data_IF_616715074844
#
_entry.id   IF_616715074844
#
_cell.length_a   1.000
_cell.length_b   1.000
_cell.length_c   1.000
_cell.angle_alpha   90.00
_cell.angle_beta   90.00
_cell.angle_gamma   90.00
#
_symmetry.space_group_name_H-M   'P 1'
#
loop_
_entity.id
_entity.type
_entity.pdbx_description
1 polymer ?
#
# COMPACT_ATOMS: atom_id res chain seq x y z
N UNK A 1 -8.39 -30.33 16.61
CA UNK A 1 -8.77 -29.72 15.58
C UNK A 1 -10.68 -29.75 15.74
N UNK A 2 -10.88 -28.73 15.89
CA UNK A 2 -12.10 -27.87 16.05
C UNK A 2 -12.20 -27.11 17.26
N UNK A 3 -11.71 -26.01 17.43
CA UNK A 3 -12.23 -25.34 18.68
C UNK A 3 -13.64 -24.54 18.45
N UNK A 4 -14.47 -24.57 18.94
CA UNK A 4 -16.10 -24.67 18.96
C UNK A 4 -16.26 -23.12 19.15
N UNK A 5 -16.64 -21.74 18.47
CA UNK A 5 -17.19 -20.88 19.32
C UNK A 5 -18.54 -20.76 20.33
N UNK A 6 -18.19 -21.28 21.72
CA UNK A 6 -19.74 -21.92 22.62
C UNK A 6 -20.27 -20.23 22.48
N UNK A 7 -21.45 -20.61 22.06
CA UNK A 7 -22.76 -19.34 22.54
C UNK A 7 -23.47 -19.95 23.42
N UNK A 8 -23.25 -19.25 24.66
CA UNK A 8 -23.79 -19.01 26.05
C UNK A 8 -24.32 -18.06 26.02
N UNK A 9 -25.98 -18.67 25.91
CA UNK A 9 -27.34 -17.87 26.30
C UNK A 9 -27.46 -18.11 27.79
N UNK A 10 -27.18 -17.23 28.83
CA UNK A 10 -27.92 -17.19 30.04
C UNK A 10 -28.46 -16.13 30.48
N UNK A 11 -29.34 -16.07 31.34
CA UNK A 11 -29.46 -14.83 31.96
C UNK A 11 -29.10 -13.88 32.65
N UNK A 12 -29.37 -12.68 33.14
CA UNK A 12 -29.44 -11.77 34.49
C UNK A 12 -28.70 -11.38 34.83
N UNK A 13 -28.34 -9.47 34.47
CA UNK A 13 -28.28 -8.49 35.14
C UNK A 13 -27.75 -8.44 36.53
N UNK A 14 -26.27 -7.80 35.96
CA UNK A 14 -25.93 -6.52 37.02
C UNK A 14 -24.72 -5.38 36.42
N UNK A 15 -25.38 -4.13 36.87
CA UNK A 15 -24.76 -2.96 35.62
C UNK A 15 -23.20 -3.03 37.28
N UNK A 16 -22.07 -3.35 36.73
CA UNK A 16 -21.18 -2.17 36.99
C UNK A 16 -20.52 -1.63 35.63
N UNK A 17 -19.92 -0.12 36.58
CA UNK A 17 -19.31 0.87 35.19
C UNK A 17 -18.22 0.71 35.94
N UNK A 18 -17.33 0.25 34.97
CA UNK A 18 -15.77 -0.05 34.76
C UNK A 18 -15.59 0.69 33.46
N UNK A 19 -15.25 2.05 33.65
CA UNK A 19 -14.45 2.73 32.48
C UNK A 19 -13.15 2.63 33.07
N UNK A 20 -12.57 1.57 32.07
CA UNK A 20 -10.90 1.52 32.06
C UNK A 20 -10.83 1.26 30.69
N UNK A 21 -9.90 1.69 30.09
CA UNK A 21 -8.70 1.36 28.33
C UNK A 21 -9.70 0.70 27.34
N UNK A 22 -10.25 1.74 26.23
CA UNK A 22 -9.75 1.24 25.04
C UNK A 22 -8.19 0.59 24.93
N UNK A 23 -8.35 -0.44 25.02
CA UNK A 23 -6.98 -1.45 24.47
C UNK A 23 -7.44 -1.45 23.11
N UNK A 24 -6.70 -0.45 22.25
CA UNK A 24 -7.02 -0.99 20.45
C UNK A 24 -5.77 -2.22 20.50
N UNK A 25 -6.45 -3.05 20.05
CA UNK A 25 -5.91 -4.02 19.39
C UNK A 25 -5.85 -3.79 18.03
N UNK A 26 -4.22 -3.12 18.04
CA UNK A 26 -4.60 -2.69 16.36
C UNK A 26 -3.58 -4.42 15.86
N UNK A 27 -4.28 -4.90 15.33
CA UNK A 27 -4.01 -6.20 14.28
C UNK A 27 -3.14 -5.55 13.42
N UNK A 28 -1.81 -5.48 13.95
CA UNK A 28 -0.61 -4.93 12.95
C UNK A 28 -1.16 -6.44 12.39
N UNK A 29 -1.69 -6.00 10.20
CA UNK A 29 -2.11 -6.72 9.56
C UNK A 29 -0.78 -6.64 8.78
N UNK A 30 0.32 -7.49 8.90
CA UNK A 30 1.58 -7.15 8.35
C UNK A 30 1.10 -8.40 6.88
N UNK A 31 1.27 -7.19 5.79
CA UNK A 31 0.94 -7.75 4.84
C UNK A 31 -0.50 -6.51 3.98
N UNK A 32 -0.80 -5.87 4.94
CA UNK A 32 -1.65 -4.29 4.07
C UNK A 32 -1.03 -3.52 3.69
N UNK A 33 -1.33 -2.23 3.20
CA UNK A 33 -0.56 -1.32 2.67
C UNK A 33 -1.43 0.37 3.25
N UNK A 34 -1.38 0.39 4.52
CA UNK A 34 -2.19 1.77 5.21
C UNK A 34 -1.97 2.77 4.47
N UNK A 35 -1.45 2.96 3.55
CA UNK A 35 -1.55 4.20 2.40
C UNK A 35 -2.97 4.42 1.90
N UNK A 36 -3.23 2.95 1.48
CA UNK A 36 -4.35 2.90 1.10
C UNK A 36 -5.76 2.88 2.26
N UNK A 37 -5.44 3.06 2.92
CA UNK A 37 -6.67 3.59 4.42
C UNK A 37 -7.82 4.71 4.10
N UNK A 38 -6.45 5.82 3.85
CA UNK A 38 -7.07 7.13 3.65
C UNK A 38 -7.56 7.35 2.53
N UNK A 39 -9.13 8.30 2.74
CA UNK A 39 -9.92 8.74 1.54
C UNK A 39 -9.32 9.66 0.30
N UNK A 40 -9.57 9.16 -0.99
CA UNK A 40 -8.74 9.88 -2.63
C UNK A 40 -9.32 11.53 -2.33
N UNK A 41 -8.27 12.25 -3.07
CA UNK A 41 -8.48 13.45 -3.35
C UNK A 41 -8.33 13.73 -4.62
N UNK A 42 -8.40 14.99 -4.85
CA UNK A 42 -8.51 15.43 -6.73
C UNK A 42 -7.25 15.16 -6.62
N UNK A 43 -5.79 15.14 -6.02
CA UNK A 43 -4.40 14.83 -6.54
C UNK A 43 -4.31 13.29 -6.68
N UNK A 44 -4.85 12.57 -6.55
CA UNK A 44 -4.79 11.29 -6.66
C UNK A 44 -5.34 10.48 -7.66
N UNK A 45 -5.95 11.05 -8.32
CA UNK A 45 -6.02 10.58 -10.08
C UNK A 45 -4.88 11.09 -11.04
N UNK A 46 -4.57 9.75 -11.50
CA UNK A 46 -4.10 9.44 -13.05
C UNK A 46 -4.43 10.47 -14.25
N UNK A 47 -3.32 10.54 -14.61
CA UNK A 47 -3.42 11.86 -15.64
C UNK A 47 -3.75 10.84 -16.79
N UNK A 48 -4.78 11.08 -17.68
CA UNK A 48 -5.06 10.77 -18.73
C UNK A 48 -5.13 9.58 -19.65
N UNK A 49 -3.64 9.75 -20.07
CA UNK A 49 -2.79 9.12 -20.91
C UNK A 49 -2.58 7.81 -20.16
N UNK A 50 -2.56 7.77 -18.62
CA UNK A 50 -1.79 6.10 -18.22
C UNK A 50 -3.12 5.39 -18.07
N UNK A 51 -3.02 4.40 -18.60
CA UNK A 51 -4.15 3.09 -18.93
C UNK A 51 -3.65 1.72 -18.18
N UNK A 52 -3.63 1.34 -17.69
CA UNK A 52 -3.46 -0.05 -17.17
C UNK A 52 -4.39 -1.11 -17.86
N UNK A 53 -3.68 -1.71 -18.71
CA UNK A 53 -4.37 -2.33 -19.74
C UNK A 53 -5.22 -4.20 -19.18
N UNK A 54 -4.56 -4.71 -18.37
CA UNK A 54 -4.64 -5.84 -17.58
C UNK A 54 -5.51 -5.85 -16.35
N UNK A 55 -5.26 -4.74 -15.60
CA UNK A 55 -5.65 -4.19 -14.14
C UNK A 55 -6.47 -3.43 -14.17
N UNK A 56 -7.41 -3.47 -12.99
CA UNK A 56 -8.61 -2.70 -12.71
C UNK A 56 -8.39 -1.83 -11.56
N UNK A 57 -8.09 -0.87 -11.41
CA UNK A 57 -8.38 -0.01 -9.81
C UNK A 57 -9.07 0.51 -8.98
N UNK A 58 -9.95 0.00 -8.38
CA UNK A 58 -10.72 0.52 -7.80
C UNK A 58 -10.24 1.91 -6.70
N UNK A 59 -9.06 1.99 -6.21
CA UNK A 59 -8.56 2.80 -5.58
C UNK A 59 -7.40 3.10 -5.82
N UNK A 60 -6.76 4.80 -6.59
CA UNK A 60 -5.63 5.11 -6.52
C UNK A 60 -5.17 5.95 -5.70
N UNK A 61 -4.20 6.52 -4.87
CA UNK A 61 -3.77 7.13 -4.34
C UNK A 61 -2.66 7.70 -4.71
N UNK A 62 -2.13 9.06 -4.87
CA UNK A 62 -0.66 9.79 -4.66
C UNK A 62 0.15 9.79 -3.80
N UNK A 63 0.80 8.64 -3.47
CA UNK A 63 1.91 8.83 -2.16
C UNK A 63 3.63 9.81 -2.08
N UNK A 64 3.56 10.13 -3.44
CA UNK A 64 4.96 10.82 -2.87
C UNK A 64 5.06 11.61 -4.59
N UNK A 65 5.81 12.67 -4.24
CA UNK A 65 6.52 13.22 -5.68
C UNK A 65 7.78 13.23 -5.60
N UNK A 66 8.69 12.83 -5.99
CA UNK A 66 10.27 12.73 -5.93
C UNK A 66 10.54 12.93 -7.34
N UNK A 67 11.65 13.79 -7.46
CA UNK A 67 12.80 13.34 -8.86
C UNK A 67 11.99 13.84 -9.94
N UNK A 68 11.20 14.75 -9.94
CA UNK A 68 10.31 14.74 -11.20
C UNK A 68 9.05 13.96 -11.36
N UNK A 69 8.89 13.63 -10.80
CA UNK A 69 7.86 12.28 -11.01
C UNK A 69 6.62 11.97 -9.83
N UNK A 70 5.31 11.44 -10.36
CA UNK A 70 4.92 11.01 -9.30
C UNK A 70 4.46 9.77 -9.29
N UNK A 71 4.53 9.04 -7.46
CA UNK A 71 4.70 8.03 -7.35
C UNK A 71 3.30 7.96 -6.89
N UNK A 72 1.91 6.99 -7.52
CA UNK A 72 0.36 6.51 -7.05
C UNK A 72 0.78 4.86 -6.66
N UNK A 73 -0.07 4.73 -5.67
CA UNK A 73 0.01 3.11 -5.47
C UNK A 73 -1.74 2.99 -5.61
N UNK A 74 -1.93 1.96 -6.50
CA UNK A 74 -3.84 1.42 -6.70
C UNK A 74 -3.74 0.23 -5.94
N UNK A 75 -5.00 -0.07 -5.89
CA UNK A 75 -5.39 -1.44 -5.24
C UNK A 75 -6.55 -2.08 -6.38
N UNK A 76 -6.71 -2.81 -6.66
CA UNK A 76 -7.43 -3.56 -7.61
C UNK A 76 -8.93 -4.14 -6.86
N UNK A 77 -9.89 -4.39 -7.48
CA UNK A 77 -11.14 -5.02 -6.78
C UNK A 77 -11.18 -6.76 -6.72
N UNK A 78 -10.44 -7.10 -7.56
CA UNK A 78 -10.61 -8.52 -7.69
C UNK A 78 -9.40 -9.52 -7.38
N UNK A 79 -8.82 -9.92 -5.94
CA UNK A 79 -8.01 -10.12 -5.24
C UNK A 79 -6.93 -9.26 -5.12
N UNK A 80 -5.74 -9.73 -4.28
CA UNK A 80 -4.65 -8.55 -3.86
C UNK A 80 -4.31 -7.55 -4.45
N UNK A 81 -4.44 -7.08 -5.85
CA UNK A 81 -3.61 -6.43 -6.28
C UNK A 81 -3.22 -5.31 -6.26
N UNK A 82 -2.01 -4.67 -5.78
CA UNK A 82 -1.39 -3.81 -5.40
C UNK A 82 -0.53 -3.17 -6.62
N UNK A 83 -0.71 -2.03 -7.07
CA UNK A 83 0.01 -1.58 -8.45
C UNK A 83 1.34 -0.36 -7.75
N UNK A 84 2.21 -0.23 -8.35
CA UNK A 84 3.15 1.37 -8.39
C UNK A 84 2.94 1.23 -9.42
N UNK A 85 2.23 2.70 -9.79
CA UNK A 85 2.38 3.19 -11.30
C UNK A 85 3.33 4.67 -10.61
N UNK A 86 4.66 4.88 -11.26
CA UNK A 86 5.25 6.11 -11.33
C UNK A 86 4.77 6.93 -12.70
N UNK A 87 4.56 8.44 -12.68
CA UNK A 87 4.14 9.01 -13.69
C UNK A 87 5.09 10.15 -13.44
N UNK A 88 6.39 10.34 -14.69
CA UNK A 88 7.33 11.52 -14.37
C UNK A 88 6.77 12.95 -15.27
N UNK A 89 7.11 14.14 -14.71
CA UNK A 89 6.12 15.58 -14.73
C UNK A 89 6.71 15.87 -16.09
N UNK A 90 8.01 15.69 -16.73
CA UNK A 90 8.16 16.00 -18.27
C UNK A 90 7.71 14.89 -19.65
N UNK A 91 6.85 14.31 -18.91
CA UNK A 91 5.95 13.46 -19.84
C UNK A 91 6.40 12.04 -20.85
N UNK A 92 7.99 11.79 -20.12
CA UNK A 92 9.09 10.94 -20.46
C UNK A 92 8.36 9.64 -20.85
N UNK A 93 7.42 9.57 -20.42
CA UNK A 93 6.14 8.35 -20.28
C UNK A 93 6.54 7.86 -18.98
N UNK A 94 4.93 6.96 -18.68
CA UNK A 94 4.85 6.14 -17.35
C UNK A 94 5.25 4.58 -17.46
N UNK A 95 5.65 4.35 -16.27
CA UNK A 95 5.38 2.78 -16.07
C UNK A 95 4.75 1.83 -14.95
N UNK A 96 4.42 0.96 -14.74
CA UNK A 96 4.18 0.73 -13.71
C UNK A 96 4.30 -1.25 -13.40
N UNK A 97 4.46 -1.48 -12.06
CA UNK A 97 4.64 -2.99 -11.28
C UNK A 97 3.43 -3.38 -10.85
N UNK A 98 3.14 -4.52 -10.72
CA UNK A 98 1.61 -4.81 -9.72
C UNK A 98 2.14 -6.19 -9.13
N UNK A 99 1.20 -6.19 -8.13
CA UNK A 99 1.70 -7.83 -7.79
C UNK A 99 0.57 -7.87 -6.90
N UNK A 100 0.45 -9.11 -6.17
CA UNK A 100 -0.89 -9.71 -5.43
C UNK A 100 -0.42 -9.70 -4.10
N UNK A 101 0.08 -8.53 -3.88
CA UNK A 101 0.73 -7.70 -2.42
C UNK A 101 -0.37 -7.89 -1.08
N UNK A 102 -0.74 -9.45 -0.78
CA UNK A 102 -1.31 -9.11 0.75
C UNK A 102 -0.61 -9.88 1.50
N UNK A 103 0.51 -10.36 0.99
CA UNK A 103 1.94 -11.47 1.84
C UNK A 103 2.90 -10.88 2.00
N UNK A 104 2.97 -9.17 2.40
CA UNK A 104 4.39 -8.69 2.53
C UNK A 104 5.21 -8.80 1.47
N UNK A 105 4.79 -9.12 -0.17
CA UNK A 105 5.89 -9.33 -1.24
C UNK A 105 6.09 -7.76 -1.75
N UNK A 106 7.40 -7.48 -2.13
CA UNK A 106 7.80 -6.17 -2.80
C UNK A 106 7.65 -6.44 -4.16
N UNK A 107 6.56 -4.72 -5.10
CA UNK A 107 6.97 -4.76 -6.21
C UNK A 107 8.48 -4.31 -6.52
N UNK A 108 9.01 -4.64 -7.52
CA UNK A 108 9.94 -3.14 -8.35
C UNK A 108 9.52 -3.47 -9.54
N UNK A 109 9.75 -2.13 -9.81
CA UNK A 109 9.49 -1.55 -11.49
C UNK A 109 10.75 -0.70 -11.75
N UNK A 110 10.57 -0.33 -12.90
CA UNK A 110 11.84 -0.02 -13.82
C UNK A 110 11.42 1.10 -15.09
N UNK A 111 11.78 2.34 -14.67
CA UNK A 111 11.63 3.04 -15.62
C UNK A 111 12.50 2.84 -17.24
N UNK A 112 11.66 3.84 -18.59
CA UNK A 112 12.78 3.66 -19.31
C UNK A 112 14.65 4.42 -18.69
N UNK A 113 14.49 5.25 -18.12
CA UNK A 113 15.56 5.86 -17.51
C UNK A 113 16.40 5.09 -16.50
N UNK A 114 16.19 3.45 -16.64
CA UNK A 114 16.82 2.74 -15.63
C UNK A 114 16.93 2.90 -14.19
N UNK A 115 15.88 4.45 -13.96
CA UNK A 115 15.80 4.60 -12.43
C UNK A 115 14.61 3.39 -11.96
N UNK A 116 14.76 2.74 -11.17
CA UNK A 116 13.77 1.76 -10.26
C UNK A 116 13.03 2.03 -9.32
N UNK A 117 11.70 1.84 -8.93
CA UNK A 117 10.98 1.89 -8.00
C UNK A 117 10.32 0.86 -7.08
N UNK A 118 10.38 0.77 -5.70
CA UNK A 118 10.03 -0.35 -5.15
C UNK A 118 8.70 -0.29 -4.45
N UNK A 119 7.42 -0.95 -4.65
CA UNK A 119 6.65 -0.63 -3.19
C UNK A 119 6.98 -1.63 -2.41
N UNK A 120 6.63 -1.64 -0.96
CA UNK A 120 7.14 -2.47 0.16
C UNK A 120 5.61 -2.26 0.77
N UNK A 121 5.21 -3.79 1.20
CA UNK A 121 4.08 -3.76 2.61
C UNK A 121 4.39 -2.90 3.65
N UNK A 122 3.37 -2.99 4.21
CA UNK A 122 3.57 -2.11 5.74
C UNK A 122 4.48 -3.32 6.52
N UNK A 123 5.12 -2.43 7.42
CA UNK A 123 6.17 -3.45 8.52
C UNK A 123 7.45 -3.66 7.53
N UNK A 124 7.55 -4.09 6.79
CA UNK A 124 8.65 -4.20 6.20
C UNK A 124 10.18 -3.55 6.52
N UNK A 125 11.05 -4.40 6.55
CA UNK A 125 12.09 -3.35 7.25
C UNK A 125 13.17 -2.83 5.88
N UNK A 126 13.22 -2.31 5.71
CA UNK A 126 13.59 -1.65 4.41
C UNK A 126 15.61 -1.39 4.08
N UNK A 127 15.56 -1.30 5.50
CA UNK A 127 17.13 -0.81 5.89
C UNK A 127 18.17 -1.28 5.10
N UNK A 128 18.05 -2.72 5.16
CA UNK A 128 18.84 -3.32 3.77
C UNK A 128 18.87 -2.87 2.10
N UNK A 129 17.82 -2.67 1.37
CA UNK A 129 17.55 -1.76 0.70
C UNK A 129 18.06 -0.31 0.28
N UNK A 130 18.17 0.23 2.10
CA UNK A 130 18.43 1.83 2.27
C UNK A 130 20.31 2.10 2.10
N UNK A 131 20.96 0.59 2.75
CA UNK A 131 21.94 0.27 3.11
C UNK A 131 22.03 0.14 1.43
N UNK A 132 21.46 -0.64 0.54
CA UNK A 132 22.07 -0.56 -0.53
C UNK A 132 22.03 0.16 -1.77
N UNK A 133 21.74 1.72 -1.31
CA UNK A 133 21.72 2.83 -1.91
C UNK A 133 20.13 2.77 -2.64
N UNK A 134 19.35 2.68 -2.26
CA UNK A 134 17.84 2.73 -1.95
C UNK A 134 17.29 4.32 -1.18
N UNK A 135 16.64 5.05 -1.67
CA UNK A 135 16.17 6.33 -1.25
C UNK A 135 14.59 6.16 -0.99
N UNK A 136 14.05 6.12 0.41
CA UNK A 136 12.74 5.84 0.97
C UNK A 136 12.17 6.76 0.81
N UNK A 137 11.02 7.58 -0.33
CA UNK A 137 10.58 8.91 -0.37
C UNK A 137 8.88 8.79 0.22
N UNK A 138 8.75 7.40 0.55
CA UNK A 138 7.39 6.94 1.61
C UNK A 138 7.51 6.38 2.52
N UNK A 139 6.65 5.88 3.50
CA UNK A 139 6.36 4.51 4.09
C UNK A 139 6.36 3.20 3.27
N UNK A 140 6.13 3.18 1.80
CA UNK A 140 5.38 1.85 1.04
C UNK A 140 6.67 2.26 0.03
N UNK A 141 7.18 3.58 -0.15
CA UNK A 141 7.80 3.83 -1.62
C UNK A 141 9.54 3.78 -1.41
N UNK A 142 10.35 3.43 -2.42
CA UNK A 142 11.92 3.14 -2.30
C UNK A 142 12.24 4.02 -4.16
N UNK A 143 13.08 4.78 -4.09
CA UNK A 143 13.74 4.45 -5.90
C UNK A 143 15.28 4.37 -5.66
N UNK A 144 15.71 4.09 -6.46
CA UNK A 144 17.14 4.11 -6.99
C UNK A 144 17.29 4.64 -8.15
N UNK A 145 18.31 6.13 -8.42
CA UNK A 145 18.43 6.07 -9.23
C UNK A 145 19.46 5.45 -9.95
N UNK A 146 19.69 4.79 -11.24
CA UNK A 146 19.84 3.65 -11.84
C UNK A 146 21.82 4.38 -12.23
#
# INVERSE_FOLDING_TARGET
>A
MRGQCHQNRTFSLLTVTFAAGLLLSACSDSGSLQVMERTATASDQLPGDVKLNDVTLDKVLLVAEANGKKYFVGQGNEGPHACLITVPTDGSGWHSGCTDATKGELVKTSGPDQESSILAADGYDTKELEASGWTKIHENVLVSDG
#
